data_IF_844402254745
#
_entry.id   IF_844402254745
#
_cell.length_a   1.000
_cell.length_b   1.000
_cell.length_c   1.000
_cell.angle_alpha   90.00
_cell.angle_beta   90.00
_cell.angle_gamma   90.00
#
_symmetry.space_group_name_H-M   'P 1'
#
loop_
_entity.id
_entity.type
_entity.pdbx_description
1 polymer ?
#
# COMPACT_ATOMS: atom_id res chain seq x y z
N UNK A 1 28.00 -81.29 79.05
CA UNK A 1 29.59 -80.30 78.63
C UNK A 1 29.40 -81.19 77.12
N UNK A 2 29.48 -80.06 75.81
CA UNK A 2 29.97 -80.80 74.28
C UNK A 2 28.33 -80.42 73.55
N UNK A 3 28.25 -80.49 72.31
CA UNK A 3 28.67 -79.13 72.33
C UNK A 3 27.88 -78.32 71.16
N UNK A 4 27.18 -77.08 70.65
CA UNK A 4 26.25 -76.69 70.12
C UNK A 4 27.00 -76.33 68.52
N UNK A 5 26.15 -76.62 67.66
CA UNK A 5 26.24 -77.02 66.11
C UNK A 5 25.56 -75.59 65.89
N UNK A 6 27.36 -75.06 65.46
CA UNK A 6 27.78 -74.32 64.30
C UNK A 6 26.65 -72.99 63.24
N UNK A 7 26.76 -71.79 63.55
CA UNK A 7 26.17 -71.15 62.59
C UNK A 7 26.33 -71.19 61.24
N UNK A 8 25.04 -70.72 60.24
CA UNK A 8 25.35 -69.97 59.43
C UNK A 8 25.58 -70.97 57.99
N UNK A 9 24.02 -71.16 57.55
CA UNK A 9 23.34 -71.48 56.38
C UNK A 9 22.28 -70.80 56.01
N UNK A 10 22.75 -69.43 55.12
CA UNK A 10 21.47 -68.81 55.23
C UNK A 10 20.77 -69.85 53.74
N UNK A 11 19.47 -70.17 53.75
CA UNK A 11 18.84 -70.76 52.87
C UNK A 11 18.48 -69.99 51.66
N UNK A 12 19.32 -70.52 50.65
CA UNK A 12 19.32 -69.18 49.64
C UNK A 12 18.32 -70.14 48.96
N UNK A 13 16.96 -69.82 49.03
CA UNK A 13 15.99 -70.08 47.81
C UNK A 13 16.38 -69.80 46.58
N UNK A 14 16.52 -70.70 46.02
CA UNK A 14 17.26 -70.63 44.62
C UNK A 14 15.73 -70.72 43.93
N UNK A 15 15.44 -68.99 43.72
CA UNK A 15 14.61 -68.98 42.81
C UNK A 15 15.01 -68.76 41.30
N UNK A 16 14.82 -70.22 40.66
CA UNK A 16 15.09 -69.76 39.35
C UNK A 16 14.20 -69.10 38.67
N UNK A 17 14.86 -68.26 37.69
CA UNK A 17 13.85 -67.24 37.05
C UNK A 17 12.90 -67.38 36.33
N UNK A 18 11.65 -67.76 35.85
CA UNK A 18 10.48 -67.89 35.25
C UNK A 18 11.06 -68.60 33.68
N UNK A 19 11.36 -69.13 33.39
CA UNK A 19 12.15 -69.60 31.90
C UNK A 19 11.23 -68.78 31.08
N UNK A 20 11.66 -67.21 30.84
CA UNK A 20 11.04 -66.18 29.28
C UNK A 20 11.14 -66.54 28.24
N UNK A 21 9.77 -67.52 27.26
CA UNK A 21 10.52 -68.19 26.43
C UNK A 21 10.08 -66.69 25.05
N UNK A 22 11.03 -66.16 24.98
CA UNK A 22 10.52 -64.92 23.77
C UNK A 22 10.32 -65.49 22.51
N UNK A 23 9.26 -65.97 21.64
CA UNK A 23 8.83 -66.12 20.86
C UNK A 23 9.35 -65.04 19.62
N UNK A 24 10.33 -65.75 19.05
CA UNK A 24 11.25 -64.53 17.98
C UNK A 24 10.23 -64.41 16.86
N UNK A 25 9.66 -63.33 16.84
CA UNK A 25 8.61 -63.29 15.26
C UNK A 25 9.33 -62.57 14.25
N UNK A 26 9.88 -63.10 13.12
CA UNK A 26 10.19 -62.12 11.75
C UNK A 26 9.98 -61.07 11.81
N UNK A 27 10.88 -60.13 11.87
CA UNK A 27 10.71 -58.70 11.70
C UNK A 27 9.46 -59.05 9.93
N UNK A 28 8.66 -58.35 10.07
CA UNK A 28 7.82 -57.94 9.04
C UNK A 28 8.75 -57.41 7.91
N UNK A 29 9.51 -57.47 7.01
CA UNK A 29 10.10 -56.35 6.32
C UNK A 29 9.01 -55.51 5.31
N UNK A 30 8.46 -54.58 6.09
CA UNK A 30 7.86 -53.39 5.13
C UNK A 30 8.54 -53.46 3.85
N UNK A 31 7.88 -53.18 2.48
CA UNK A 31 8.78 -52.98 1.86
C UNK A 31 8.80 -51.17 1.87
N UNK A 32 10.16 -50.83 1.54
CA UNK A 32 10.30 -49.45 1.70
C UNK A 32 9.55 -48.73 0.91
N UNK A 33 8.26 -47.92 0.91
CA UNK A 33 7.07 -46.79 0.70
C UNK A 33 7.41 -45.94 0.79
N UNK A 34 7.41 -44.68 -0.58
CA UNK A 34 7.40 -43.50 0.15
C UNK A 34 6.15 -43.02 1.16
N UNK A 35 6.46 -42.00 1.74
CA UNK A 35 5.17 -41.21 2.46
C UNK A 35 4.21 -41.42 1.91
N UNK A 36 4.18 -40.62 0.71
CA UNK A 36 2.76 -40.69 -0.07
C UNK A 36 2.20 -41.89 -0.56
N UNK A 37 2.93 -43.06 -1.24
CA UNK A 37 2.87 -44.42 -1.82
C UNK A 37 2.22 -44.94 -0.44
N UNK A 38 2.93 -44.62 1.25
CA UNK A 38 2.42 -45.29 2.64
C UNK A 38 1.01 -45.21 2.62
N UNK A 39 0.65 -43.79 2.76
CA UNK A 39 -0.52 -42.74 3.00
C UNK A 39 -1.84 -43.02 1.77
N UNK A 40 -1.75 -43.35 0.44
CA UNK A 40 -2.42 -43.77 -0.49
C UNK A 40 -2.95 -44.95 -0.41
N UNK A 41 -1.88 -46.04 0.05
CA UNK A 41 -1.93 -47.29 0.30
C UNK A 41 -2.46 -47.41 1.59
N UNK A 42 -3.03 -46.95 3.06
CA UNK A 42 -3.88 -46.82 3.57
C UNK A 42 -4.85 -46.38 3.49
N UNK A 43 -5.24 -45.59 2.63
CA UNK A 43 -6.70 -44.73 1.93
C UNK A 43 -6.82 -43.41 2.82
N UNK A 44 -6.04 -42.81 3.30
CA UNK A 44 -5.93 -41.93 4.44
C UNK A 44 -6.34 -40.51 3.95
N UNK A 45 -7.31 -40.56 4.08
CA UNK A 45 -7.92 -39.08 3.70
C UNK A 45 -7.32 -37.56 4.39
N UNK A 46 -6.92 -36.62 3.51
CA UNK A 46 -6.52 -35.78 3.63
C UNK A 46 -7.02 -34.70 4.54
N UNK A 47 -6.70 -33.86 5.74
CA UNK A 47 -7.17 -33.23 6.85
C UNK A 47 -8.06 -32.12 5.72
N UNK A 48 -8.73 -31.37 5.96
CA UNK A 48 -9.47 -30.14 5.21
C UNK A 48 -8.84 -28.89 5.56
N UNK A 49 -8.16 -28.13 4.71
CA UNK A 49 -7.70 -26.93 4.67
C UNK A 49 -8.00 -25.48 4.75
N UNK A 50 -7.94 -25.13 3.12
CA UNK A 50 -8.41 -23.90 2.67
C UNK A 50 -10.38 -23.83 3.60
N UNK A 51 -10.69 -24.69 3.76
CA UNK A 51 -12.12 -24.60 4.13
C UNK A 51 -12.09 -24.22 5.17
N UNK A 52 -11.30 -24.82 6.46
CA UNK A 52 -11.48 -24.51 7.63
C UNK A 52 -10.55 -23.48 8.26
N UNK A 53 -9.86 -22.98 7.43
CA UNK A 53 -8.72 -21.80 7.84
C UNK A 53 -9.44 -20.29 8.22
N UNK A 54 -9.03 -19.91 8.99
CA UNK A 54 -9.54 -18.65 8.78
C UNK A 54 -8.83 -17.52 8.10
N UNK A 55 -9.68 -16.86 7.20
CA UNK A 55 -9.37 -15.56 6.09
C UNK A 55 -8.33 -14.44 7.16
N UNK A 56 -7.05 -14.31 6.80
CA UNK A 56 -5.85 -13.40 7.00
C UNK A 56 -5.45 -12.27 6.11
N UNK A 57 -5.20 -11.51 7.01
CA UNK A 57 -4.70 -10.20 5.59
C UNK A 57 -4.16 -10.61 4.91
N UNK A 58 -2.77 -10.94 5.63
CA UNK A 58 -1.47 -11.77 4.92
C UNK A 58 -2.05 -12.62 4.05
N UNK A 59 -2.39 -13.99 4.26
CA UNK A 59 -3.09 -14.70 3.27
C UNK A 59 -3.68 -14.59 2.18
N UNK A 60 -4.56 -13.25 2.19
CA UNK A 60 -5.70 -12.65 0.75
C UNK A 60 -4.49 -11.95 0.42
N UNK A 61 -3.57 -11.03 0.46
CA UNK A 61 -2.73 -10.52 0.00
C UNK A 61 -2.18 -11.22 -0.84
N UNK A 62 -1.36 -12.54 -0.04
CA UNK A 62 -0.56 -12.58 -1.03
C UNK A 62 -1.15 -14.20 -2.09
N UNK A 63 -2.25 -14.14 -1.88
CA UNK A 63 -2.86 -14.74 -3.02
C UNK A 63 -3.63 -13.69 -3.41
N UNK A 64 -3.67 -12.74 -3.47
CA UNK A 64 -4.18 -11.43 -4.70
C UNK A 64 -2.71 -10.64 -5.17
N UNK A 65 -1.63 -11.26 -4.45
CA UNK A 65 -0.49 -11.19 -5.53
C UNK A 65 -0.05 -12.19 -6.65
N UNK A 66 -0.65 -13.02 -6.39
CA UNK A 66 -0.41 -13.73 -7.04
C UNK A 66 -1.07 -13.86 -8.43
N UNK A 67 -2.69 -13.79 -7.89
CA UNK A 67 -3.80 -13.39 -9.05
C UNK A 67 -3.14 -12.51 -10.01
N UNK A 68 -2.94 -11.35 -9.55
CA UNK A 68 -1.89 -10.31 -10.22
C UNK A 68 -1.28 -10.13 -11.48
N UNK A 69 -0.09 -10.68 -10.23
CA UNK A 69 0.65 -11.44 -11.37
C UNK A 69 0.08 -11.89 -12.79
N UNK A 70 -0.33 -13.20 -12.40
CA UNK A 70 -1.03 -13.86 -13.71
C UNK A 70 -1.63 -13.16 -14.55
N UNK A 71 -2.72 -12.43 -14.18
CA UNK A 71 -3.36 -11.62 -15.11
C UNK A 71 -2.95 -10.51 -15.64
N UNK A 72 -1.71 -9.70 -14.97
CA UNK A 72 -0.52 -8.83 -15.62
C UNK A 72 -0.42 -9.63 -16.93
N UNK A 73 0.54 -11.06 -16.31
CA UNK A 73 1.62 -11.86 -17.54
C UNK A 73 0.38 -12.01 -18.48
N UNK A 74 -0.92 -12.52 -18.24
CA UNK A 74 -1.76 -13.17 -19.61
C UNK A 74 -2.27 -11.68 -20.35
N UNK A 75 -2.17 -10.27 -19.83
CA UNK A 75 -2.61 -9.39 -20.38
C UNK A 75 -1.64 -8.83 -21.45
N UNK A 76 0.05 -8.93 -20.90
CA UNK A 76 0.88 -8.91 -21.52
C UNK A 76 1.57 -9.74 -22.81
N UNK A 77 1.43 -11.01 -22.82
CA UNK A 77 1.04 -11.94 -23.45
C UNK A 77 0.16 -11.95 -24.54
N UNK A 78 -1.51 -11.63 -24.20
CA UNK A 78 -2.11 -11.17 -24.82
C UNK A 78 -2.22 -9.99 -25.93
N UNK A 79 -1.46 -9.07 -25.65
CA UNK A 79 -1.29 -7.78 -26.56
C UNK A 79 0.11 -8.36 -27.30
N UNK A 80 0.87 -8.65 -26.90
CA UNK A 80 1.93 -9.62 -27.68
C UNK A 80 1.72 -10.35 -28.50
N UNK A 81 1.11 -11.04 -28.71
CA UNK A 81 0.21 -11.84 -29.43
C UNK A 81 -0.57 -11.76 -30.62
N UNK A 82 -1.48 -10.68 -29.63
CA UNK A 82 -2.40 -9.87 -30.47
C UNK A 82 -1.49 -8.98 -31.63
N UNK A 83 -0.71 -8.41 -31.15
CA UNK A 83 0.43 -7.45 -32.18
C UNK A 83 1.10 -8.33 -33.66
N UNK A 84 1.13 -9.48 -32.98
CA UNK A 84 1.75 -10.41 -33.76
C UNK A 84 1.13 -11.19 -35.00
N UNK A 85 -0.47 -11.72 -34.80
CA UNK A 85 -1.20 -11.91 -35.53
C UNK A 85 -2.13 -10.88 -35.89
N UNK A 86 -1.99 -9.97 -35.56
CA UNK A 86 -3.38 -8.78 -35.87
C UNK A 86 -2.14 -8.05 -37.10
N UNK A 87 -2.97 -7.90 -38.26
CA UNK A 87 -2.68 -7.02 -39.48
C UNK A 87 -3.00 -5.33 -39.48
N UNK A 88 -3.34 -5.07 -38.34
CA UNK A 88 -4.04 -3.81 -37.69
C UNK A 88 -3.13 -3.39 -36.98
N UNK A 89 -2.51 -1.89 -37.13
CA UNK A 89 -2.06 -1.19 -35.98
C UNK A 89 -2.29 -0.84 -34.86
N UNK A 90 -1.65 -0.97 -33.70
CA UNK A 90 -2.23 -0.04 -32.30
C UNK A 90 -3.28 1.21 -32.28
N UNK A 91 -3.13 2.28 -33.24
CA UNK A 91 -3.72 3.46 -33.72
C UNK A 91 -5.07 2.77 -34.39
N UNK A 92 -4.77 1.75 -35.26
CA UNK A 92 -6.20 1.78 -35.77
C UNK A 92 -7.58 1.18 -34.25
N UNK A 93 -6.93 0.03 -33.75
CA UNK A 93 -7.20 -0.30 -32.71
C UNK A 93 -7.97 0.40 -31.61
N UNK A 94 -7.40 1.68 -31.33
CA UNK A 94 -7.68 2.66 -30.69
C UNK A 94 -8.94 3.43 -30.96
N UNK A 95 -8.62 3.81 -32.31
CA UNK A 95 -9.36 4.36 -33.33
C UNK A 95 -11.41 3.33 -32.94
N UNK A 96 -11.15 2.46 -33.49
CA UNK A 96 -12.40 1.67 -33.29
C UNK A 96 -12.82 1.58 -31.70
N UNK A 97 -11.90 2.28 -30.96
CA UNK A 97 -12.41 1.45 -29.58
C UNK A 97 -12.70 2.76 -28.96
N UNK A 98 -12.96 3.93 -29.97
CA UNK A 98 -13.28 5.31 -29.56
C UNK A 98 -14.44 5.46 -30.84
N UNK A 99 -14.60 5.07 -32.09
CA UNK A 99 -16.03 5.04 -32.93
C UNK A 99 -16.82 3.99 -31.99
N UNK A 100 -17.06 3.22 -31.14
CA UNK A 100 -17.42 2.34 -29.74
C UNK A 100 -18.19 3.83 -29.00
N UNK A 101 -19.31 4.33 -29.07
CA UNK A 101 -19.95 5.03 -28.38
C UNK A 101 -20.07 4.70 -26.52
N UNK A 102 -19.45 4.20 -26.05
CA UNK A 102 -18.82 3.46 -24.52
C UNK A 102 -18.93 4.81 -23.77
N UNK A 103 -20.22 4.71 -22.64
CA UNK A 103 -20.25 6.15 -21.51
C UNK A 103 -19.13 6.42 -21.32
N UNK A 104 -19.17 7.17 -20.93
CA UNK A 104 -17.23 7.98 -20.01
C UNK A 104 -17.22 7.16 -18.94
N UNK A 105 -17.87 6.77 -18.03
CA UNK A 105 -17.79 6.00 -16.97
C UNK A 105 -17.74 5.36 -16.96
N UNK A 106 -17.99 3.98 -18.65
CA UNK A 106 -17.51 3.19 -18.17
C UNK A 106 -16.47 2.82 -19.12
N UNK A 107 -15.87 3.62 -19.69
CA UNK A 107 -14.07 3.91 -20.11
C UNK A 107 -13.39 3.82 -18.91
N UNK A 108 -14.33 4.92 -17.86
CA UNK A 108 -13.09 5.49 -16.91
C UNK A 108 -12.85 3.85 -16.06
N UNK A 109 -14.22 3.27 -16.22
CA UNK A 109 -13.85 2.11 -15.06
C UNK A 109 -12.84 0.78 -15.50
N UNK A 110 -13.16 0.47 -16.57
CA UNK A 110 -12.60 -0.30 -17.74
C UNK A 110 -10.80 -0.24 -17.44
N UNK A 111 -10.49 1.29 -17.66
CA UNK A 111 -9.09 2.01 -16.88
C UNK A 111 -8.96 1.64 -15.57
N UNK A 112 -9.55 1.35 -14.73
CA UNK A 112 -9.37 1.57 -13.34
C UNK A 112 -8.98 0.03 -12.85
N UNK A 113 -9.83 -0.81 -13.66
CA UNK A 113 -9.81 -2.57 -13.82
C UNK A 113 -8.76 -2.92 -14.24
N UNK A 114 -7.73 -2.25 -14.65
CA UNK A 114 -6.38 -2.53 -15.63
C UNK A 114 -5.34 -2.12 -15.29
N UNK A 115 -5.84 -1.03 -14.02
CA UNK A 115 -4.62 0.06 -13.63
C UNK A 115 -4.54 -0.69 -12.66
N UNK A 116 -5.79 -1.27 -11.33
CA UNK A 116 -5.58 -1.45 -10.12
C UNK A 116 -4.37 -2.75 -10.32
N UNK A 117 -5.02 -3.54 -11.00
CA UNK A 117 -4.19 -5.18 -10.45
C UNK A 117 -2.22 -4.89 -10.46
N UNK A 118 -2.44 -4.17 -11.83
CA UNK A 118 -0.65 -3.38 -12.21
C UNK A 118 -0.08 -2.57 -10.85
N UNK A 119 -0.80 -1.76 -9.84
CA UNK A 119 0.14 -0.95 -9.20
C UNK A 119 -0.22 -1.65 -7.93
N UNK A 120 -1.12 -2.67 -7.65
CA UNK A 120 -1.62 -3.52 -6.37
C UNK A 120 0.14 -4.19 -6.96
N UNK A 121 0.11 -5.10 -7.75
CA UNK A 121 1.35 -6.25 -7.77
C UNK A 121 3.00 -5.46 -7.78
N UNK A 122 2.65 -4.32 -8.08
CA UNK A 122 3.96 -3.21 -8.06
C UNK A 122 4.19 -3.19 -6.53
N UNK A 123 2.99 -2.08 -5.58
CA UNK A 123 3.01 -2.58 -4.05
C UNK A 123 3.42 -3.01 -3.36
N UNK A 124 2.75 -4.32 -3.52
CA UNK A 124 3.13 -5.94 -2.64
C UNK A 124 3.98 -6.57 -3.17
N UNK A 125 4.82 -6.52 -4.24
CA UNK A 125 5.56 -6.96 -4.54
C UNK A 125 6.85 -6.28 -4.01
N UNK A 126 6.97 -5.06 -3.99
CA UNK A 126 7.89 -4.20 -3.23
C UNK A 126 8.21 -4.65 -1.78
N UNK A 127 6.82 -4.54 -1.37
CA UNK A 127 6.85 -5.11 0.12
C UNK A 127 7.41 -6.48 0.42
N UNK A 128 7.48 -7.17 -0.80
CA UNK A 128 7.86 -8.60 -0.45
C UNK A 128 9.38 -8.51 -0.97
N UNK A 129 10.18 -8.06 -1.88
CA UNK A 129 11.60 -7.90 -1.59
C UNK A 129 11.95 -6.94 -0.54
N UNK A 130 11.13 -5.81 -0.19
CA UNK A 130 11.37 -6.00 1.65
C UNK A 130 11.69 -7.06 2.57
N UNK A 131 10.74 -7.78 2.04
CA UNK A 131 10.87 -8.79 3.21
C UNK A 131 12.09 -9.80 2.96
N UNK A 132 12.34 -9.97 1.49
CA UNK A 132 13.94 -10.84 1.36
C UNK A 132 15.01 -10.26 2.07
N UNK A 133 14.91 -8.95 2.54
CA UNK A 133 16.14 -7.82 3.39
C UNK A 133 16.01 -8.46 4.91
N UNK A 134 15.42 -9.15 5.10
CA UNK A 134 14.59 -9.30 6.44
C UNK A 134 14.25 -8.41 7.09
N UNK A 135 13.47 -7.47 6.46
CA UNK A 135 12.68 -6.24 7.17
C UNK A 135 11.61 -6.32 7.36
N UNK A 136 10.96 -5.97 8.64
CA UNK A 136 9.14 -5.68 8.89
C UNK A 136 8.86 -7.28 8.96
N UNK A 137 9.16 -8.60 9.44
CA UNK A 137 8.65 -9.87 9.39
C UNK A 137 7.89 -9.79 10.76
N UNK A 138 7.87 -9.24 12.36
CA UNK A 138 7.15 -8.54 12.97
C UNK A 138 5.44 -8.92 12.98
N UNK A 139 4.75 -10.00 13.46
CA UNK A 139 3.51 -9.43 13.27
C UNK A 139 3.17 -8.43 13.14
N UNK A 140 2.93 -7.09 14.12
CA UNK A 140 2.57 -5.92 14.17
C UNK A 140 2.73 -5.52 12.93
N UNK A 141 4.41 -5.39 12.49
CA UNK A 141 4.45 -4.23 11.01
C UNK A 141 4.17 -4.95 9.98
N UNK A 142 3.80 -6.94 10.11
CA UNK A 142 3.19 -7.46 8.98
C UNK A 142 2.01 -6.30 8.45
N UNK A 143 1.32 -6.53 9.62
CA UNK A 143 -0.29 -5.99 9.54
C UNK A 143 -0.63 -4.51 8.97
N UNK A 144 0.59 -3.54 9.85
CA UNK A 144 0.89 -2.54 9.18
C UNK A 144 1.73 -1.93 7.92
N UNK A 145 2.45 -2.59 7.43
CA UNK A 145 3.09 -2.39 5.59
C UNK A 145 1.75 -3.09 5.20
N UNK A 146 0.65 -4.23 5.45
CA UNK A 146 -0.23 -4.52 4.74
C UNK A 146 -1.64 -3.68 4.81
N UNK A 147 -1.73 -2.64 5.78
CA UNK A 147 -2.96 -1.95 5.23
C UNK A 147 -2.18 -0.67 4.82
N UNK A 148 -1.07 0.01 4.98
CA UNK A 148 -0.44 0.55 4.15
C UNK A 148 -0.45 0.07 2.44
N UNK A 149 -0.10 -0.90 2.41
CA UNK A 149 -0.26 -1.69 1.08
C UNK A 149 -1.71 -1.39 -0.03
N UNK A 150 -2.52 -1.51 1.21
CA UNK A 150 -4.04 -1.63 0.32
C UNK A 150 -4.21 -0.24 0.07
N UNK A 151 -4.05 0.58 1.51
CA UNK A 151 -4.55 1.83 1.16
C UNK A 151 -3.80 2.92 -0.34
N UNK A 152 -2.40 2.44 -0.40
CA UNK A 152 -1.29 3.39 -1.20
C UNK A 152 -1.69 2.75 -2.50
N UNK A 153 -2.03 1.46 -2.71
CA UNK A 153 -3.01 0.65 -4.15
C UNK A 153 -3.85 1.75 -4.79
N UNK A 154 -5.15 1.90 -3.42
CA UNK A 154 -6.31 2.60 -3.81
C UNK A 154 -6.13 4.23 -4.29
N UNK A 155 -4.91 4.90 -3.60
CA UNK A 155 -4.84 5.96 -3.71
C UNK A 155 -3.61 6.09 -5.58
N UNK A 156 -2.92 5.55 -5.68
CA UNK A 156 -2.12 5.38 -6.56
C UNK A 156 -3.40 5.19 -7.71
N UNK A 157 -4.18 3.99 -7.67
CA UNK A 157 -4.65 3.16 -8.87
C UNK A 157 -5.93 4.93 -9.35
N UNK A 158 -6.08 5.38 -8.22
CA UNK A 158 -7.21 6.26 -8.20
C UNK A 158 -6.38 7.57 -8.87
N UNK A 159 -5.39 7.86 -8.16
CA UNK A 159 -4.47 9.02 -8.61
C UNK A 159 -4.31 8.67 -10.72
N UNK A 160 -3.46 7.81 -10.71
CA UNK A 160 -3.75 7.12 -12.29
C UNK A 160 -4.56 7.05 -13.36
N UNK A 161 -5.74 6.79 -12.54
CA UNK A 161 -7.26 6.85 -13.73
C UNK A 161 -7.56 8.59 -13.65
N UNK A 162 -7.77 9.14 -12.63
CA UNK A 162 -7.79 10.67 -12.73
C UNK A 162 -6.69 11.64 -13.34
N UNK A 163 -5.77 10.84 -14.13
CA UNK A 163 -4.92 11.67 -14.38
C UNK A 163 -5.48 11.85 -16.20
N UNK A 164 -5.85 12.76 -16.35
CA UNK A 164 -5.84 12.93 -17.97
C UNK A 164 -4.75 13.08 -18.37
N UNK A 165 -3.82 11.82 -18.88
CA UNK A 165 -2.86 12.32 -19.18
C UNK A 165 -2.86 12.29 -21.03
N UNK A 166 -4.31 13.48 -21.44
CA UNK A 166 -4.36 13.66 -22.51
C UNK A 166 -5.83 14.52 -22.86
N UNK A 167 -5.62 15.84 -21.50
CA UNK A 167 -6.05 16.73 -21.99
C UNK A 167 -4.84 17.56 -22.95
N UNK A 168 -4.98 17.41 -24.15
CA UNK A 168 -4.79 18.71 -25.18
C UNK A 168 -4.37 20.02 -24.64
N UNK A 169 -2.85 20.18 -24.19
CA UNK A 169 -2.97 21.37 -23.60
C UNK A 169 -3.46 22.31 -25.38
N UNK A 170 -4.90 22.89 -24.70
CA UNK A 170 -5.57 23.65 -25.23
C UNK A 170 -4.53 24.39 -26.27
N UNK A 171 -4.24 24.07 -27.12
CA UNK A 171 -3.23 24.85 -28.58
C UNK A 171 -3.86 26.04 -28.47
N UNK A 172 -3.93 27.16 -27.66
CA UNK A 172 -4.12 28.71 -27.82
C UNK A 172 -3.50 28.97 -28.82
N UNK A 173 -3.34 28.36 -29.93
CA UNK A 173 -3.37 28.77 -30.93
C UNK A 173 -3.88 30.26 -31.32
N UNK A 174 -3.34 31.47 -30.35
CA UNK A 174 -3.86 32.77 -30.68
C UNK A 174 -3.47 32.96 -31.73
N UNK A 175 -4.56 32.91 -32.87
CA UNK A 175 -4.53 33.22 -34.53
C UNK A 175 -4.00 35.22 -33.78
N UNK A 176 -2.16 35.22 -33.88
CA UNK A 176 -2.01 36.58 -33.98
C UNK A 176 -2.43 37.97 -34.59
N UNK A 177 -3.38 37.35 -36.12
CA UNK A 177 -3.99 38.30 -36.75
C UNK A 177 -5.13 38.39 -36.34
N UNK A 178 -6.20 37.92 -36.00
CA UNK A 178 -7.53 38.25 -35.26
C UNK A 178 -7.13 39.69 -34.25
N UNK A 179 -7.06 40.72 -35.23
CA UNK A 179 -7.30 41.94 -34.50
C UNK A 179 -8.27 42.30 -33.41
N UNK A 180 -9.42 41.71 -33.38
CA UNK A 180 -10.39 41.46 -32.08
C UNK A 180 -9.82 41.15 -30.85
N UNK A 181 -9.15 39.64 -30.90
CA UNK A 181 -8.31 39.33 -29.66
C UNK A 181 -7.39 40.14 -29.32
N UNK A 182 -6.56 40.98 -30.04
CA UNK A 182 -5.87 42.37 -29.54
C UNK A 182 -6.05 43.09 -28.91
N UNK A 183 -7.28 44.15 -29.63
CA UNK A 183 -7.85 44.84 -28.56
C UNK A 183 -8.72 44.61 -26.76
N UNK A 184 -9.32 43.02 -27.38
CA UNK A 184 -9.47 42.80 -26.23
C UNK A 184 -8.84 42.12 -24.69
N UNK A 185 -7.35 41.77 -25.05
CA UNK A 185 -6.03 41.54 -24.09
C UNK A 185 -5.70 42.77 -23.59
N UNK A 186 -5.85 43.56 -24.73
CA UNK A 186 -5.02 45.26 -24.26
C UNK A 186 -6.19 45.70 -23.47
N UNK A 187 -7.65 45.54 -23.29
CA UNK A 187 -8.26 45.79 -22.88
C UNK A 187 -8.71 45.06 -21.12
N UNK A 188 -8.39 44.16 -21.33
CA UNK A 188 -8.45 42.98 -19.80
C UNK A 188 -6.79 43.45 -19.48
N UNK A 189 -6.01 43.44 -19.64
CA UNK A 189 -4.55 44.14 -19.45
C UNK A 189 -4.96 44.86 -18.87
N UNK A 190 -5.45 46.61 -19.41
CA UNK A 190 -5.69 47.71 -18.79
C UNK A 190 -6.74 48.14 -17.78
N UNK A 191 -7.41 46.65 -17.58
CA UNK A 191 -8.59 46.67 -16.55
C UNK A 191 -7.93 45.89 -15.06
N UNK A 192 -7.00 45.22 -15.73
CA UNK A 192 -6.24 44.16 -14.07
C UNK A 192 -5.01 45.15 -14.00
N UNK A 193 -4.60 46.22 -14.43
CA UNK A 193 -3.67 47.14 -14.43
C UNK A 193 -4.51 48.31 -13.38
N UNK A 194 -5.62 48.93 -13.79
CA UNK A 194 -6.23 49.75 -12.82
C UNK A 194 -6.84 49.04 -11.68
N UNK A 195 -7.69 47.82 -11.59
CA UNK A 195 -7.24 46.96 -10.40
C UNK A 195 -6.21 46.78 -9.60
N UNK A 196 -5.14 46.44 -10.18
CA UNK A 196 -4.13 46.38 -8.89
C UNK A 196 -3.66 48.05 -8.65
N UNK A 197 -3.55 48.91 -9.36
CA UNK A 197 -3.50 50.24 -9.14
C UNK A 197 -4.68 50.74 -7.59
N UNK A 198 -5.53 50.50 -7.93
CA UNK A 198 -6.31 50.87 -7.38
C UNK A 198 -6.55 49.87 -5.82
N UNK A 199 -5.96 48.89 -5.83
CA UNK A 199 -5.78 48.16 -4.34
C UNK A 199 -4.70 48.55 -4.02
N UNK A 200 -3.59 49.06 -4.45
CA UNK A 200 -2.34 48.76 -3.87
C UNK A 200 -2.42 50.52 -3.49
N UNK A 201 -3.65 51.65 -4.29
CA UNK A 201 -3.35 52.90 -3.78
C UNK A 201 -4.76 53.18 -2.32
N UNK A 202 -5.06 51.53 -2.17
CA UNK A 202 -5.97 51.43 -0.81
C UNK A 202 -5.32 50.54 0.07
N UNK A 203 -4.36 49.71 0.13
CA UNK A 203 -3.31 49.36 0.68
C UNK A 203 -2.53 50.37 1.20
N UNK A 204 -1.76 51.49 0.76
CA UNK A 204 -1.07 52.39 0.94
C UNK A 204 -1.85 53.47 1.95
N UNK A 205 -3.11 53.81 1.50
CA UNK A 205 -4.22 54.40 2.41
C UNK A 205 -4.29 54.03 3.74
N UNK A 206 -4.72 52.55 3.89
CA UNK A 206 -4.70 51.92 5.26
C UNK A 206 -3.78 51.97 6.13
N UNK A 207 -2.22 51.62 5.31
CA UNK A 207 -0.97 52.20 5.99
C UNK A 207 -0.82 53.17 6.19
N UNK A 208 -1.20 54.45 5.88
CA UNK A 208 -1.24 55.50 6.15
C UNK A 208 -2.42 56.00 7.50
N UNK A 209 -3.34 55.28 7.53
CA UNK A 209 -3.97 55.57 8.43
C UNK A 209 -3.79 54.81 9.83
N UNK A 210 -3.21 53.43 9.52
CA UNK A 210 -2.81 52.94 10.61
C UNK A 210 -1.33 53.22 11.62
N UNK A 211 -0.50 54.20 10.63
CA UNK A 211 0.58 54.54 11.01
C UNK A 211 0.07 56.14 11.71
N UNK A 212 -0.89 56.82 11.18
CA UNK A 212 -1.61 58.20 11.71
C UNK A 212 -2.08 57.71 13.60
N UNK A 213 -2.43 56.39 13.10
CA UNK A 213 -3.14 55.61 14.62
C UNK A 213 -2.17 55.37 15.69
N UNK A 214 -1.21 54.51 14.83
CA UNK A 214 -0.13 54.34 15.98
C UNK A 214 0.35 55.90 16.19
N UNK A 215 0.66 56.60 15.59
CA UNK A 215 1.82 57.95 16.29
C UNK A 215 0.68 58.29 17.22
N UNK A 216 -0.57 58.68 16.97
CA UNK A 216 -1.88 59.36 17.97
C UNK A 216 -1.38 58.60 19.53
N UNK A 217 -1.56 57.08 19.43
CA UNK A 217 -1.00 56.12 20.45
C UNK A 217 0.08 56.60 21.09
N UNK A 218 0.94 56.47 20.27
CA UNK A 218 2.30 56.97 20.85
C UNK A 218 2.26 57.80 21.76
N UNK A 219 1.76 59.15 20.90
CA UNK A 219 2.11 60.54 21.45
C UNK A 219 0.90 60.36 23.27
N UNK A 220 -0.09 59.52 23.00
CA UNK A 220 -0.54 59.39 23.83
C UNK A 220 -0.06 58.55 25.41
N UNK A 221 1.24 57.82 24.67
CA UNK A 221 1.30 56.93 25.73
C UNK A 221 2.49 57.74 26.51
N UNK A 222 3.25 58.79 25.59
CA UNK A 222 4.15 59.76 25.94
C UNK A 222 3.80 60.61 26.66
N UNK A 223 2.60 61.17 26.64
CA UNK A 223 1.75 62.18 27.50
C UNK A 223 1.35 61.62 29.29
N UNK A 224 1.30 59.76 29.09
CA UNK A 224 0.87 59.16 30.60
C UNK A 224 2.38 59.34 30.80
N UNK A 225 3.71 58.53 30.32
CA UNK A 225 4.95 58.71 31.04
C UNK A 225 5.28 60.01 32.10
N UNK A 226 4.75 60.91 31.15
CA UNK A 226 5.40 62.18 31.58
C UNK A 226 4.40 62.85 33.00
N UNK A 227 3.30 61.96 33.27
CA UNK A 227 2.17 62.27 34.62
C UNK A 227 2.65 61.05 35.58
N UNK A 228 3.72 59.82 34.81
CA UNK A 228 3.46 59.18 35.83
C UNK A 228 5.04 59.27 36.55
N UNK A 229 6.47 60.31 35.81
CA UNK A 229 6.71 60.90 36.24
C UNK A 229 6.77 61.38 37.76
N UNK A 230 5.85 61.86 37.73
CA UNK A 230 5.34 63.00 39.22
C UNK A 230 4.99 62.71 39.82
N UNK A 231 4.89 61.10 40.02
CA UNK A 231 4.36 60.13 41.53
C UNK A 231 5.55 59.36 41.66
N UNK A 232 6.90 59.59 42.08
CA UNK A 232 7.33 58.66 43.30
C UNK A 232 8.17 59.77 44.20
N UNK A 233 7.44 59.32 45.61
CA UNK A 233 7.84 60.02 46.45
C UNK A 233 9.99 60.20 46.99
N UNK A 234 9.68 61.49 48.08
CA UNK A 234 11.73 60.61 48.04
C UNK A 234 12.10 60.07 49.21
N UNK A 235 13.08 59.67 49.19
CA UNK A 235 13.92 59.37 50.44
C UNK A 235 14.88 60.41 50.39
#
# INVERSE_FOLDING_TARGET
MQPAPDGGGAAVVEMTPPAVILKIIKARIVPELSYDDRNMRLGRVMSPALTIYKKQLTSVLSILLRMSGFALTLFVWGLGLTGLFSKRTLAEWAEKVNECDVRRNVVSGMKFVMIFPFVYHVVAGTRHLIWHLDVFLTKPQIYATGYLAVVLTFVLAGGLTMLNVGEEVKKDVVDMTDEKHYKQKKAEEKKKAEEEAKAKAKMEAEKKAQEKALAKEQKKAQAKEADGKAKEPPK
#
